data_IF_595222038419
#
_entry.id   IF_595222038419
#
_cell.length_a   1.000
_cell.length_b   1.000
_cell.length_c   1.000
_cell.angle_alpha   90.00
_cell.angle_beta   90.00
_cell.angle_gamma   90.00
#
_symmetry.space_group_name_H-M   'P 1'
#
loop_
_entity.id
_entity.type
_entity.pdbx_description
1 polymer ?
#
# COMPACT_ATOMS: atom_id res chain seq x y z
N UNK A 1 -35.01 -40.92 -32.55
CA UNK A 1 -34.12 -39.64 -31.50
C UNK A 1 -32.80 -40.42 -31.07
N UNK A 2 -32.79 -41.90 -31.01
CA UNK A 2 -31.07 -42.17 -30.84
C UNK A 2 -30.35 -41.90 -31.57
N UNK A 3 -30.71 -41.90 -32.94
CA UNK A 3 -29.13 -41.45 -34.09
C UNK A 3 -29.21 -40.25 -33.80
N UNK A 4 -29.60 -39.64 -33.19
CA UNK A 4 -29.34 -37.82 -33.44
C UNK A 4 -27.77 -37.32 -32.17
N UNK A 5 -28.32 -38.37 -31.19
CA UNK A 5 -27.04 -38.21 -30.39
C UNK A 5 -25.84 -39.02 -30.58
N UNK A 6 -25.83 -39.91 -30.91
CA UNK A 6 -24.78 -40.73 -31.48
C UNK A 6 -24.15 -39.90 -32.70
N UNK A 7 -24.29 -39.16 -33.65
CA UNK A 7 -23.42 -38.75 -34.51
C UNK A 7 -22.98 -37.25 -33.66
N UNK A 8 -23.43 -36.38 -32.71
CA UNK A 8 -22.97 -35.35 -31.58
C UNK A 8 -21.71 -36.27 -31.39
N UNK A 9 -21.69 -37.52 -30.99
CA UNK A 9 -20.79 -38.24 -30.20
C UNK A 9 -19.08 -38.25 -30.74
N UNK A 10 -19.37 -38.60 -32.54
CA UNK A 10 -18.53 -38.95 -33.32
C UNK A 10 -17.63 -37.54 -34.03
N UNK A 11 -18.65 -36.31 -33.99
CA UNK A 11 -18.10 -35.61 -34.31
C UNK A 11 -17.39 -34.25 -33.39
N UNK A 12 -16.69 -34.69 -31.97
CA UNK A 12 -15.79 -34.47 -31.34
C UNK A 12 -14.25 -34.24 -31.73
N UNK A 13 -14.14 -33.78 -32.68
CA UNK A 13 -12.19 -33.83 -32.98
C UNK A 13 -12.01 -33.09 -31.81
N UNK A 14 -11.21 -33.92 -30.56
CA UNK A 14 -10.47 -33.55 -29.51
C UNK A 14 -8.87 -32.88 -30.28
N UNK A 15 -8.77 -31.77 -29.31
CA UNK A 15 -7.69 -31.22 -29.64
C UNK A 15 -6.67 -31.77 -29.08
N UNK A 16 -5.49 -31.73 -29.85
CA UNK A 16 -4.49 -32.76 -29.85
C UNK A 16 -3.23 -32.31 -28.94
N UNK A 17 -3.19 -33.28 -28.20
CA UNK A 17 -2.17 -33.01 -27.21
C UNK A 17 -0.80 -31.83 -27.40
N UNK A 18 -0.57 -32.07 -28.67
CA UNK A 18 0.54 -30.95 -29.19
C UNK A 18 0.09 -29.71 -29.28
N UNK A 19 -0.91 -29.11 -29.67
CA UNK A 19 -1.68 -27.78 -29.88
C UNK A 19 -1.87 -27.44 -28.26
N UNK A 20 -2.20 -28.35 -27.25
CA UNK A 20 -2.12 -28.23 -25.88
C UNK A 20 -0.81 -27.51 -25.17
N UNK A 21 0.10 -28.44 -25.82
CA UNK A 21 1.77 -28.11 -25.31
C UNK A 21 2.08 -27.35 -25.93
N UNK A 22 1.73 -26.59 -27.11
CA UNK A 22 2.22 -25.46 -27.42
C UNK A 22 2.07 -24.02 -26.55
N UNK A 23 0.48 -23.63 -26.16
CA UNK A 23 -0.28 -23.02 -25.47
C UNK A 23 0.52 -22.90 -24.44
N UNK A 24 0.27 -23.99 -23.67
CA UNK A 24 1.02 -23.87 -22.50
C UNK A 24 2.62 -23.18 -21.98
N UNK A 25 3.56 -23.41 -22.97
CA UNK A 25 4.95 -22.74 -23.72
C UNK A 25 4.80 -21.19 -23.93
N UNK A 26 3.79 -20.78 -24.70
CA UNK A 26 3.30 -19.40 -24.65
C UNK A 26 3.59 -18.95 -23.50
N UNK A 27 2.07 -19.44 -22.79
CA UNK A 27 2.11 -18.60 -21.44
C UNK A 27 2.68 -18.64 -20.63
N UNK A 28 3.78 -19.88 -21.00
CA UNK A 28 4.84 -19.77 -19.60
C UNK A 28 5.95 -18.90 -19.93
N UNK A 29 6.33 -18.71 -21.25
CA UNK A 29 7.61 -17.32 -21.50
C UNK A 29 6.24 -16.25 -21.15
N UNK A 30 5.73 -15.59 -21.46
CA UNK A 30 4.79 -14.58 -21.57
C UNK A 30 5.29 -14.46 -19.15
N UNK A 31 4.15 -15.34 -18.65
CA UNK A 31 4.01 -15.60 -17.22
C UNK A 31 5.65 -15.17 -17.03
N UNK A 32 7.04 -15.56 -17.26
CA UNK A 32 8.20 -15.47 -16.44
C UNK A 32 8.62 -13.88 -16.83
N UNK A 33 8.14 -13.41 -17.72
CA UNK A 33 8.68 -11.92 -17.27
C UNK A 33 7.48 -10.74 -17.34
N UNK A 34 6.15 -11.18 -17.23
CA UNK A 34 5.07 -10.44 -17.08
C UNK A 34 4.95 -10.37 -15.35
N UNK A 35 5.21 -11.47 -14.60
CA UNK A 35 5.26 -12.00 -13.11
C UNK A 35 6.03 -11.01 -12.08
N UNK A 36 7.00 -11.16 -12.42
CA UNK A 36 8.01 -10.14 -11.97
C UNK A 36 8.16 -8.73 -12.18
N UNK A 37 7.67 -8.22 -13.27
CA UNK A 37 7.40 -7.02 -13.65
C UNK A 37 6.09 -6.52 -12.93
N UNK A 38 5.12 -7.33 -13.35
CA UNK A 38 3.78 -7.13 -12.10
C UNK A 38 4.40 -6.89 -10.42
N UNK A 39 4.80 -7.68 -10.00
CA UNK A 39 5.08 -7.75 -8.92
C UNK A 39 5.85 -6.21 -8.28
N UNK A 40 6.53 -6.04 -9.31
CA UNK A 40 7.52 -4.59 -8.80
C UNK A 40 6.22 -3.48 -8.89
N UNK A 41 5.81 -3.16 -10.08
CA UNK A 41 4.67 -2.70 -10.06
C UNK A 41 3.93 -1.94 -8.90
N UNK A 42 3.00 -3.75 -8.47
CA UNK A 42 2.35 -3.56 -7.27
C UNK A 42 3.54 -3.01 -6.12
N UNK A 43 3.94 -3.44 -6.00
CA UNK A 43 4.98 -2.79 -4.77
C UNK A 43 5.32 -1.42 -4.73
N UNK A 44 5.54 -1.01 -5.87
CA UNK A 44 5.80 0.29 -6.08
C UNK A 44 4.35 1.28 -5.82
N UNK A 45 3.49 0.50 -6.17
CA UNK A 45 1.97 0.87 -6.17
C UNK A 45 2.18 1.16 -4.40
N UNK A 46 2.07 0.18 -3.67
CA UNK A 46 1.76 0.29 -2.26
C UNK A 46 2.72 0.86 -1.72
N UNK A 47 3.76 1.54 -1.93
CA UNK A 47 4.51 2.58 -1.15
C UNK A 47 4.09 3.70 -1.66
N UNK A 48 3.84 4.01 -3.13
CA UNK A 48 2.81 5.28 -3.13
C UNK A 48 1.66 5.40 -2.33
N UNK A 49 1.17 4.50 -2.73
CA UNK A 49 -0.20 3.75 -1.32
C UNK A 49 0.41 5.26 0.40
N UNK A 50 1.32 3.99 0.71
CA UNK A 50 1.98 4.57 2.32
C UNK A 50 2.71 5.52 2.19
N UNK A 51 3.00 6.42 1.58
CA UNK A 51 3.30 7.61 1.50
C UNK A 51 2.38 8.88 1.23
N UNK A 52 1.30 8.33 0.68
CA UNK A 52 -0.01 9.28 0.22
C UNK A 52 -0.67 9.20 2.04
N UNK A 53 -0.50 7.63 2.64
CA UNK A 53 -1.14 7.82 4.00
C UNK A 53 -0.54 8.57 5.15
N UNK A 54 0.94 9.07 5.10
CA UNK A 54 1.84 9.78 6.23
C UNK A 54 1.00 11.13 5.65
N UNK A 55 0.96 11.22 3.95
CA UNK A 55 0.59 12.85 3.71
C UNK A 55 -0.89 13.09 4.56
N UNK A 56 -1.60 12.50 4.45
CA UNK A 56 -3.19 12.72 5.17
C UNK A 56 -3.18 12.27 6.51
N UNK A 57 -1.88 12.18 7.32
CA UNK A 57 -2.03 11.36 8.75
C UNK A 57 -1.28 13.50 9.11
N UNK A 58 -0.02 13.68 8.04
CA UNK A 58 0.42 14.98 8.64
C UNK A 58 -0.42 16.22 8.03
N UNK A 59 -1.07 16.56 7.31
CA UNK A 59 -2.16 17.00 7.15
C UNK A 59 -3.70 17.44 8.02
N UNK A 60 -3.96 16.06 8.77
CA UNK A 60 -4.61 15.99 9.49
C UNK A 60 -4.61 16.72 11.23
N UNK A 61 -2.77 15.98 11.41
CA UNK A 61 -2.36 16.94 12.40
C UNK A 61 -1.91 18.11 12.42
N UNK A 62 -1.85 19.22 10.69
CA UNK A 62 -1.78 19.99 11.05
C UNK A 62 -2.95 20.92 11.02
N UNK A 63 -3.93 19.98 11.22
CA UNK A 63 -5.44 21.05 11.77
C UNK A 63 -5.42 20.62 13.12
N UNK A 64 -5.45 19.80 13.59
CA UNK A 64 -4.92 19.47 14.94
C UNK A 64 -4.18 20.60 15.54
N UNK A 65 -3.14 20.84 15.18
CA UNK A 65 -2.13 21.52 15.93
C UNK A 65 -2.67 23.14 15.18
N UNK A 66 -3.69 23.39 14.69
CA UNK A 66 -4.09 24.50 14.82
C UNK A 66 -5.09 25.08 15.44
N UNK A 67 -5.61 24.19 16.06
CA UNK A 67 -6.60 24.02 17.43
C UNK A 67 -6.45 24.15 18.17
N UNK A 68 -5.46 23.07 18.58
CA UNK A 68 -4.57 22.67 19.87
C UNK A 68 -3.44 23.43 19.73
N UNK A 69 -3.14 24.53 19.79
CA UNK A 69 -1.29 25.27 19.62
C UNK A 69 -0.79 24.91 20.54
N UNK A 70 -1.29 24.55 21.97
CA UNK A 70 -0.18 24.41 23.01
C UNK A 70 0.58 23.19 23.27
N UNK A 71 0.21 21.90 22.04
CA UNK A 71 0.42 20.85 22.21
C UNK A 71 1.00 20.20 21.05
N UNK A 72 2.32 20.03 21.30
CA UNK A 72 3.76 19.72 19.99
C UNK A 72 3.63 18.69 19.29
N UNK A 73 2.68 17.79 19.84
CA UNK A 73 2.57 16.35 19.45
C UNK A 73 1.44 15.96 19.25
N UNK A 74 1.24 14.61 18.22
CA UNK A 74 0.28 14.00 18.16
C UNK A 74 0.50 12.45 17.80
N UNK A 75 -0.18 11.62 18.37
CA UNK A 75 0.60 10.35 18.44
C UNK A 75 -0.52 9.48 18.15
N UNK A 76 0.17 8.23 17.73
CA UNK A 76 -0.78 6.91 17.52
C UNK A 76 -1.12 6.22 18.83
N UNK A 77 -2.40 5.93 19.19
CA UNK A 77 -2.28 5.43 20.94
C UNK A 77 -2.34 3.64 20.19
N UNK A 78 -2.86 3.14 19.43
CA UNK A 78 -2.69 2.30 18.96
C UNK A 78 -2.82 1.39 17.48
N UNK A 79 -2.41 0.95 16.41
CA UNK A 79 -2.96 0.39 15.47
C UNK A 79 -3.64 -0.43 15.49
N UNK A 80 -5.11 -0.12 14.59
CA UNK A 80 -6.10 -0.70 14.49
C UNK A 80 -6.22 -1.65 13.10
N UNK A 81 -6.36 -3.07 13.97
CA UNK A 81 -6.58 -4.06 12.28
C UNK A 81 -6.85 -3.57 10.58
N UNK A 82 -8.07 -2.65 10.85
CA UNK A 82 -8.86 -2.01 9.51
C UNK A 82 -8.02 -0.67 9.14
N UNK A 83 -6.93 -0.33 9.84
CA UNK A 83 -6.29 1.20 9.72
C UNK A 83 -7.08 2.70 9.50
N UNK A 84 -8.42 2.60 10.27
CA UNK A 84 -8.53 3.25 10.84
C UNK A 84 -8.38 4.10 12.36
N UNK A 85 -8.76 5.39 12.25
CA UNK A 85 -8.62 6.16 13.79
C UNK A 85 -8.82 5.63 15.01
N UNK A 86 -8.56 5.36 15.96
CA UNK A 86 -9.27 5.16 17.26
C UNK A 86 -10.08 6.22 18.20
N UNK A 87 -10.83 6.39 19.01
CA UNK A 87 -11.56 7.11 19.51
C UNK A 87 -10.71 7.72 20.48
N UNK A 88 -9.00 7.21 20.76
CA UNK A 88 -8.29 7.09 21.95
C UNK A 88 -7.09 7.79 21.03
N UNK A 89 -7.06 8.25 19.90
CA UNK A 89 -5.90 9.00 18.89
C UNK A 89 -6.12 10.41 19.35
N UNK A 90 -4.84 10.95 19.05
CA UNK A 90 -5.06 12.93 19.38
C UNK A 90 -6.04 13.01 17.85
N UNK A 91 -5.81 12.16 16.54
CA UNK A 91 -6.17 12.86 15.47
C UNK A 91 -7.73 12.51 15.52
N UNK A 92 -8.35 11.59 16.58
CA UNK A 92 -10.04 12.00 16.02
C UNK A 92 -10.48 12.73 15.95
N UNK A 93 -11.81 12.63 14.99
CA UNK A 93 -11.97 13.60 14.51
C UNK A 93 -11.46 14.32 13.00
N UNK A 94 -10.37 14.14 12.97
CA UNK A 94 -9.21 14.83 11.85
C UNK A 94 -8.78 14.17 10.84
N UNK A 95 -8.69 12.74 11.07
CA UNK A 95 -8.42 12.12 10.10
C UNK A 95 -9.32 10.51 10.41
N UNK A 96 -9.54 9.86 8.98
CA UNK A 96 -10.82 8.70 9.08
C UNK A 96 -9.92 7.55 8.93
N UNK A 97 -8.86 7.72 8.40
CA UNK A 97 -7.61 6.40 7.87
C UNK A 97 -6.12 6.64 8.30
N UNK A 98 -5.44 5.97 8.27
CA UNK A 98 -4.32 6.07 8.30
C UNK A 98 -3.29 4.99 7.31
N UNK A 99 -4.54 3.98 7.08
CA UNK A 99 -4.13 3.25 6.32
C UNK A 99 -2.95 1.85 6.28
N UNK A 100 -1.95 2.31 5.86
CA UNK A 100 -0.72 0.91 6.21
C UNK A 100 -0.01 1.27 7.31
N UNK A 101 0.17 2.25 7.55
CA UNK A 101 0.95 2.95 8.70
C UNK A 101 0.23 2.29 9.81
N UNK A 102 1.62 1.67 10.68
CA UNK A 102 1.27 0.76 11.98
C UNK A 102 1.60 1.41 12.98
N UNK A 103 2.73 2.55 12.72
CA UNK A 103 2.63 3.76 14.24
C UNK A 103 3.27 4.91 13.58
N UNK A 104 2.54 6.06 14.41
CA UNK A 104 2.92 6.99 14.11
C UNK A 104 3.60 8.12 15.28
N UNK A 105 4.25 9.02 14.84
CA UNK A 105 4.22 10.16 15.91
C UNK A 105 4.35 11.92 14.61
N UNK A 106 3.86 12.70 15.17
CA UNK A 106 4.01 13.55 14.60
C UNK A 106 4.19 14.95 15.40
N UNK A 107 5.25 15.81 14.90
CA UNK A 107 6.19 16.62 15.88
C UNK A 107 5.60 18.04 15.42
N UNK A 108 5.37 18.95 15.59
CA UNK A 108 5.80 20.15 15.96
C UNK A 108 6.94 21.12 15.82
N UNK A 109 7.57 20.80 14.47
CA UNK A 109 9.23 21.27 15.24
C UNK A 109 8.98 23.17 15.70
N UNK A 110 9.49 23.63 16.71
CA UNK A 110 9.78 25.10 16.72
C UNK A 110 10.50 25.97 16.45
N UNK A 111 11.35 25.08 15.94
CA UNK A 111 12.67 26.04 15.18
C UNK A 111 12.40 26.98 13.57
N UNK A 112 11.52 25.68 13.11
CA UNK A 112 11.22 26.01 11.75
C UNK A 112 9.84 25.98 11.11
N UNK A 113 8.91 25.90 12.23
CA UNK A 113 7.52 26.07 12.37
C UNK A 113 7.23 24.97 11.45
N UNK A 114 7.76 23.97 10.87
CA UNK A 114 7.25 22.93 10.61
C UNK A 114 6.56 21.58 10.89
N UNK A 115 6.07 21.18 10.76
CA UNK A 115 5.62 19.62 11.39
C UNK A 115 6.52 18.90 10.23
N UNK A 116 6.86 17.57 11.57
CA UNK A 116 7.38 16.41 10.84
C UNK A 116 6.72 15.18 11.60
N UNK A 117 6.69 14.05 10.28
CA UNK A 117 6.04 12.72 10.71
C UNK A 117 6.83 11.71 10.89
N UNK A 118 6.99 11.01 11.94
CA UNK A 118 7.57 9.44 12.18
C UNK A 118 6.82 8.56 12.09
N UNK A 119 7.12 7.61 11.18
CA UNK A 119 5.92 6.11 11.07
C UNK A 119 6.76 4.75 10.72
N UNK A 120 5.94 4.22 10.98
CA UNK A 120 6.44 3.12 10.43
C UNK A 120 5.09 2.44 9.90
N UNK A 121 5.15 1.65 8.80
CA UNK A 121 4.13 1.06 7.93
C UNK A 121 4.50 -0.18 7.02
N UNK A 122 3.67 -0.63 5.90
CA UNK A 122 3.48 -2.05 5.30
C UNK A 122 3.21 -1.32 4.22
N UNK A 123 4.07 -2.00 3.26
CA UNK A 123 4.31 -1.80 1.35
C UNK A 123 3.38 -3.27 1.80
N UNK A 124 2.72 -3.72 1.19
CA UNK A 124 3.01 -5.44 1.16
C UNK A 124 3.34 -6.06 2.25
N UNK A 125 4.94 -7.00 2.02
CA UNK A 125 5.36 -7.87 3.34
C UNK A 125 6.40 -6.89 3.55
N UNK A 126 6.57 -5.82 2.69
CA UNK A 126 7.44 -5.18 3.37
C UNK A 126 7.17 -4.03 4.41
N UNK A 127 8.37 -3.30 5.49
CA UNK A 127 7.99 -2.93 6.77
C UNK A 127 9.17 -2.00 6.42
N UNK A 128 8.62 -0.56 6.55
CA UNK A 128 9.36 0.81 6.44
C UNK A 128 9.14 1.46 7.75
N UNK A 129 10.49 1.89 8.41
CA UNK A 129 10.39 2.52 9.76
C UNK A 129 11.14 4.42 8.92
N UNK A 130 10.47 5.13 9.13
CA UNK A 130 10.74 6.57 8.28
C UNK A 130 10.70 7.57 9.41
N UNK A 131 12.20 7.95 9.78
CA UNK A 131 12.54 9.05 10.15
C UNK A 131 11.94 10.38 9.77
N UNK A 132 12.02 11.41 10.81
CA UNK A 132 10.60 12.96 10.42
C UNK A 132 11.15 13.22 8.89
N UNK A 133 10.08 13.03 8.70
CA UNK A 133 9.84 14.22 7.37
C UNK A 133 8.65 15.08 7.58
N UNK A 134 8.98 16.36 7.29
CA UNK A 134 8.09 17.42 6.55
C UNK A 134 6.93 16.55 5.04
N UNK A 135 6.12 17.74 5.27
CA UNK A 135 5.52 17.90 4.17
C UNK A 135 6.38 17.48 2.50
N UNK A 136 7.18 18.41 2.36
CA UNK A 136 7.94 18.55 0.88
C UNK A 136 9.06 17.10 1.15
N UNK A 137 9.62 16.81 2.27
CA UNK A 137 10.55 15.58 2.28
C UNK A 137 9.08 14.08 1.58
N UNK A 138 8.13 14.45 1.60
CA UNK A 138 7.20 13.06 1.23
C UNK A 138 6.79 13.43 -0.10
N UNK A 139 6.78 14.57 -0.30
CA UNK A 139 5.93 15.04 -1.67
C UNK A 139 7.37 14.60 -2.80
N UNK A 140 8.31 14.41 -2.04
CA UNK A 140 9.27 13.49 -3.14
C UNK A 140 8.75 11.82 -3.87
N UNK A 141 7.55 11.16 -2.95
CA UNK A 141 7.28 10.12 -2.82
C UNK A 141 7.68 8.84 -2.30
N UNK A 142 7.94 7.82 -2.87
CA UNK A 142 7.98 6.42 -2.49
C UNK A 142 9.31 6.31 -2.40
N UNK A 143 10.36 7.45 -2.48
CA UNK A 143 12.09 7.57 -1.89
C UNK A 143 12.16 8.29 -0.79
N UNK A 144 11.11 8.99 -0.33
CA UNK A 144 11.26 9.06 0.79
C UNK A 144 10.98 7.99 2.15
N UNK A 145 10.70 7.16 1.73
CA UNK A 145 10.76 5.65 2.47
C UNK A 145 11.70 4.96 2.90
N UNK A 146 12.91 5.04 2.20
CA UNK A 146 13.80 4.91 2.01
C UNK A 146 13.72 3.34 1.64
N UNK A 147 15.07 2.55 2.65
CA UNK A 147 15.36 1.02 1.90
C UNK A 147 13.69 0.24 2.81
N UNK A 148 13.25 -0.65 2.94
CA UNK A 148 12.64 -1.80 3.70
C UNK A 148 13.57 -2.40 4.48
N UNK A 149 13.01 -2.29 5.94
CA UNK A 149 13.78 -3.23 6.99
C UNK A 149 13.79 -4.36 6.51
N UNK A 150 15.22 -5.00 6.86
CA UNK A 150 15.13 -6.40 7.13
C UNK A 150 14.79 -7.42 7.48
N UNK A 151 14.01 -8.08 7.54
CA UNK A 151 13.40 -9.01 8.12
C UNK A 151 14.41 -10.16 8.32
#
# INVERSE_FOLDING_TARGET
>A
MKKFLQKKLKDQKGMTLIELLAVIVIIAIIAAIAIPAISNLIQNSREDALVADAQNVLSAANLYFAENSDEPTAELAAASEDGTVAASDDLDGYLESYGNITSFTVTKENTDGNTVIEFEGTAGSETYTVDAKTKAQLDAGREALGTPNSN
#
